data_IF_871498607222
#
_entry.id   IF_871498607222
#
_cell.length_a   1.000
_cell.length_b   1.000
_cell.length_c   1.000
_cell.angle_alpha   90.00
_cell.angle_beta   90.00
_cell.angle_gamma   90.00
#
_symmetry.space_group_name_H-M   'P 1'
#
loop_
_entity.id
_entity.type
_entity.pdbx_description
1 polymer ?
#
# COMPACT_ATOMS: atom_id res chain seq x y z
N UNK A 1 16.53 -3.12 10.02
CA UNK A 1 15.57 -2.38 10.00
C UNK A 1 15.86 -0.58 9.72
N UNK A 2 14.83 -0.48 8.60
CA UNK A 2 14.85 1.16 7.79
C UNK A 2 13.92 1.96 8.66
N UNK A 3 14.26 3.10 8.83
CA UNK A 3 13.23 3.88 9.42
C UNK A 3 13.06 5.10 8.33
N UNK A 4 11.55 5.63 8.20
CA UNK A 4 11.14 6.49 7.69
C UNK A 4 10.34 7.81 8.73
N UNK A 5 10.53 8.62 8.80
CA UNK A 5 9.95 9.95 9.19
C UNK A 5 9.30 10.39 8.59
N UNK A 6 7.78 11.03 9.42
CA UNK A 6 6.86 11.79 8.27
C UNK A 6 6.46 12.80 9.38
N UNK A 7 6.32 13.81 8.86
CA UNK A 7 5.58 15.14 9.14
C UNK A 7 4.68 14.93 9.37
N UNK A 8 3.85 14.74 10.33
CA UNK A 8 2.64 15.40 10.70
C UNK A 8 2.10 16.53 10.92
N UNK A 9 1.08 17.68 10.96
CA UNK A 9 0.46 18.48 11.91
C UNK A 9 -0.06 18.21 13.04
N UNK A 10 0.02 19.13 13.52
CA UNK A 10 -0.63 19.13 14.77
C UNK A 10 -2.01 18.47 15.09
N UNK A 11 -2.97 18.82 14.08
CA UNK A 11 -4.18 18.09 14.23
C UNK A 11 -3.75 16.55 13.77
N UNK A 12 -3.82 15.95 12.48
CA UNK A 12 -3.20 14.57 12.14
C UNK A 12 -2.82 14.19 13.51
N UNK A 13 -1.83 14.36 14.00
CA UNK A 13 -1.30 13.78 15.15
C UNK A 13 -2.26 13.65 16.84
N UNK A 14 -3.14 14.56 16.63
CA UNK A 14 -4.13 14.37 17.59
C UNK A 14 -4.92 13.38 17.50
N UNK A 15 -5.73 13.35 16.35
CA UNK A 15 -6.64 12.64 15.62
C UNK A 15 -6.26 11.04 15.09
N UNK A 16 -4.51 11.21 15.28
CA UNK A 16 -4.04 9.74 15.47
C UNK A 16 -3.97 9.18 16.93
N UNK A 17 -3.65 10.06 17.42
CA UNK A 17 -3.45 9.90 19.47
C UNK A 17 -5.06 9.67 19.63
N UNK A 18 -5.50 9.95 19.68
CA UNK A 18 -7.48 9.87 20.07
C UNK A 18 -7.90 8.45 19.26
N UNK A 19 -7.41 7.95 18.49
CA UNK A 19 -7.87 6.63 17.64
C UNK A 19 -7.51 5.53 18.42
N UNK A 20 -6.01 6.09 18.23
CA UNK A 20 -5.27 5.12 19.31
C UNK A 20 -5.82 4.49 20.25
N UNK A 21 -5.99 5.54 21.13
CA UNK A 21 -6.38 5.53 22.22
C UNK A 21 -7.81 4.65 22.46
N UNK A 22 -8.73 5.05 21.66
CA UNK A 22 -10.06 4.65 21.16
C UNK A 22 -9.98 2.94 20.82
N UNK A 23 -8.95 2.76 20.53
CA UNK A 23 -8.72 1.62 19.72
C UNK A 23 -7.86 0.51 21.08
N UNK A 24 -7.15 0.99 22.04
CA UNK A 24 -6.14 0.31 22.36
C UNK A 24 -4.74 -0.11 21.84
N UNK A 25 -4.50 0.65 21.11
CA UNK A 25 -2.95 0.46 20.22
C UNK A 25 -2.17 1.81 19.96
N UNK A 26 -1.21 1.55 19.33
CA UNK A 26 -0.31 3.01 19.49
C UNK A 26 -0.37 3.43 17.95
N UNK A 27 -0.06 4.72 18.17
CA UNK A 27 0.08 5.47 16.89
C UNK A 27 0.85 4.77 15.47
N UNK A 28 2.04 4.11 16.09
CA UNK A 28 2.88 3.41 15.29
C UNK A 28 2.47 2.19 14.86
N UNK A 29 1.70 1.49 15.54
CA UNK A 29 1.00 0.10 15.12
C UNK A 29 0.12 1.12 13.99
N UNK A 30 -0.79 1.66 13.87
CA UNK A 30 -1.61 2.39 13.29
C UNK A 30 -1.37 3.12 11.85
N UNK A 31 0.04 3.71 11.71
CA UNK A 31 0.74 4.08 10.77
C UNK A 31 1.08 3.02 10.17
N UNK A 32 2.05 1.79 10.87
CA UNK A 32 2.24 0.75 10.38
C UNK A 32 1.06 -0.08 9.37
N UNK A 33 -0.25 -0.04 9.70
CA UNK A 33 -1.13 -0.98 9.07
C UNK A 33 -1.41 -0.31 7.95
N UNK A 34 -1.36 0.98 8.00
CA UNK A 34 -2.02 2.11 6.84
C UNK A 34 -1.04 1.99 5.74
N UNK A 35 0.15 2.04 6.33
CA UNK A 35 1.09 1.78 5.16
C UNK A 35 1.34 0.27 4.52
N UNK A 36 1.29 -0.75 5.46
CA UNK A 36 1.18 -2.17 4.67
C UNK A 36 -0.49 -2.03 3.89
N UNK A 37 -1.82 -1.53 4.36
CA UNK A 37 -2.72 -1.73 3.59
C UNK A 37 -2.63 -1.02 1.96
N UNK A 38 -2.05 0.32 2.26
CA UNK A 38 -1.64 1.34 0.83
C UNK A 38 -0.96 -0.21 -0.08
N UNK A 39 0.16 -0.43 0.73
CA UNK A 39 1.17 -0.95 -0.47
C UNK A 39 0.29 -2.55 -0.99
N UNK A 40 -0.43 -2.95 0.10
CA UNK A 40 -0.97 -4.20 -0.55
C UNK A 40 -2.12 -3.96 -2.05
N UNK A 41 -2.83 -2.47 -1.43
CA UNK A 41 -3.45 -2.09 -2.58
C UNK A 41 -3.44 -1.62 -3.87
N UNK A 42 -1.84 -0.90 -3.85
CA UNK A 42 -0.86 -0.84 -4.68
C UNK A 42 -0.24 -1.96 -5.71
N UNK A 43 -0.04 -3.09 -4.59
CA UNK A 43 0.60 -4.49 -5.47
C UNK A 43 -0.58 -5.09 -6.12
N UNK A 44 -1.76 -5.11 -5.61
CA UNK A 44 -2.89 -5.62 -6.58
C UNK A 44 -3.19 -5.26 -7.89
N UNK A 45 -3.22 -3.63 -7.51
CA UNK A 45 -3.66 -2.69 -8.95
C UNK A 45 -2.56 -2.93 -9.69
N UNK A 46 -1.19 -2.82 -9.43
CA UNK A 46 -0.06 -3.07 -10.38
C UNK A 46 0.31 -4.72 -10.73
N UNK A 47 -0.66 -5.43 -10.41
CA UNK A 47 -0.63 -6.81 -10.65
C UNK A 47 -1.89 -7.17 -11.39
N UNK A 48 -2.77 -6.22 -11.26
CA UNK A 48 -4.05 -6.83 -11.90
C UNK A 48 -3.66 -5.68 -13.53
N UNK A 49 -3.13 -4.76 -13.41
CA UNK A 49 -2.80 -4.27 -14.42
C UNK A 49 -1.39 -4.86 -15.27
N UNK A 50 -0.50 -5.52 -14.58
CA UNK A 50 0.68 -6.22 -15.40
C UNK A 50 -0.79 -7.60 -16.47
N UNK A 51 -1.41 -8.55 -15.18
CA UNK A 51 -2.09 -9.03 -15.73
C UNK A 51 -2.95 -9.44 -17.07
N UNK A 52 -3.49 -7.52 -17.13
CA UNK A 52 -4.14 -7.02 -18.25
C UNK A 52 -3.10 -6.89 -19.16
N UNK A 53 -2.46 -6.28 -19.33
CA UNK A 53 -0.87 -6.35 -19.98
C UNK A 53 -0.61 -8.08 -20.94
N UNK A 54 -0.07 -8.69 -20.06
CA UNK A 54 0.07 -10.08 -20.33
C UNK A 54 -0.72 -10.80 -21.09
N UNK A 55 -2.39 -10.38 -20.50
CA UNK A 55 -3.00 -11.06 -21.89
C UNK A 55 -3.58 -10.48 -22.77
N UNK A 56 -3.53 -9.44 -23.08
CA UNK A 56 -3.30 -8.52 -24.46
C UNK A 56 -1.98 -8.75 -25.56
N UNK A 57 -1.11 -9.02 -24.89
CA UNK A 57 0.33 -9.08 -25.02
C UNK A 57 0.14 -10.69 -25.60
N UNK A 58 0.41 -12.01 -24.86
CA UNK A 58 -0.04 -12.85 -25.13
C UNK A 58 -0.57 -13.98 -26.51
N UNK A 59 -1.44 -13.18 -27.52
CA UNK A 59 -1.19 -13.61 -28.42
C UNK A 59 -0.23 -12.74 -29.55
N UNK A 60 0.48 -11.83 -29.02
CA UNK A 60 1.66 -11.04 -29.81
C UNK A 60 2.47 -12.18 -29.87
N UNK A 61 2.70 -12.31 -28.44
CA UNK A 61 4.01 -12.93 -27.89
C UNK A 61 4.10 -14.81 -28.88
N UNK A 62 3.00 -15.24 -28.45
CA UNK A 62 2.94 -16.45 -29.47
C UNK A 62 2.77 -16.28 -31.15
N UNK A 63 2.69 -15.53 -31.63
CA UNK A 63 3.33 -15.28 -33.43
C UNK A 63 5.00 -14.49 -32.99
N UNK A 64 5.22 -14.45 -32.04
CA UNK A 64 6.67 -14.26 -32.10
C UNK A 64 7.90 -15.63 -31.95
N UNK A 65 7.09 -16.68 -31.65
CA UNK A 65 7.64 -17.53 -31.46
C UNK A 65 8.53 -18.05 -29.70
N UNK A 66 7.46 -17.85 -29.09
CA UNK A 66 7.74 -17.87 -27.48
C UNK A 66 7.23 -19.09 -27.60
#
# INVERSE_FOLDING_TARGET
>A
MNELIVRLSAAECAELADLADATGSTPEEHAAAAVREHLRREREQVGAAAARLARQHAPLLKRLGA
#
